data_IF_324723130150
#
_entry.id   IF_324723130150
#
_cell.length_a   1.000
_cell.length_b   1.000
_cell.length_c   1.000
_cell.angle_alpha   90.00
_cell.angle_beta   90.00
_cell.angle_gamma   90.00
#
_symmetry.space_group_name_H-M   'P 1'
#
loop_
_entity.id
_entity.type
_entity.pdbx_description
1 polymer ?
#
# COMPACT_ATOMS: atom_id res chain seq x y z
N UNK A 1 8.05 12.89 -5.58
CA UNK A 1 9.03 13.50 -4.43
C UNK A 1 9.92 12.05 -4.77
N UNK A 2 11.50 11.82 -4.90
CA UNK A 2 12.31 10.73 -4.39
C UNK A 2 12.42 10.60 -3.02
N UNK A 3 12.65 8.97 -2.68
CA UNK A 3 12.31 8.22 -1.96
C UNK A 3 13.70 9.17 -0.94
N UNK A 4 13.63 9.28 0.22
CA UNK A 4 15.33 9.80 1.21
C UNK A 4 16.27 9.06 0.97
N UNK A 5 17.35 9.52 0.47
CA UNK A 5 18.53 8.65 0.16
C UNK A 5 18.72 7.18 1.03
N UNK A 6 19.15 7.77 2.75
CA UNK A 6 19.29 7.32 3.68
C UNK A 6 18.57 5.76 3.69
N UNK A 7 16.92 6.32 3.46
CA UNK A 7 15.86 5.27 3.83
C UNK A 7 15.81 4.67 2.51
N UNK A 8 16.07 4.76 1.44
CA UNK A 8 16.54 4.03 0.12
C UNK A 8 17.67 3.53 0.66
N UNK A 9 18.88 3.42 0.91
CA UNK A 9 19.96 2.77 1.37
C UNK A 9 19.83 1.55 2.71
N UNK A 10 18.94 2.12 3.69
CA UNK A 10 18.84 0.98 4.35
C UNK A 10 18.01 -0.20 3.93
N UNK A 11 16.95 0.44 3.11
CA UNK A 11 16.04 -0.78 2.48
C UNK A 11 16.97 -1.76 1.71
N UNK A 12 17.66 -1.40 0.61
CA UNK A 12 18.57 -1.82 -0.20
C UNK A 12 19.57 -2.94 0.44
N UNK A 13 19.92 -2.37 1.78
CA UNK A 13 20.85 -3.10 2.72
C UNK A 13 19.97 -4.63 3.19
N UNK A 14 18.46 -3.88 3.75
CA UNK A 14 17.71 -4.92 4.53
C UNK A 14 17.48 -5.92 3.01
N UNK A 15 17.33 -5.94 1.99
CA UNK A 15 17.12 -6.64 0.79
C UNK A 15 18.27 -7.36 -0.18
N UNK A 16 19.34 -7.13 0.60
CA UNK A 16 20.38 -7.58 0.24
C UNK A 16 20.44 -8.94 0.72
N UNK A 17 19.83 -8.39 2.09
CA UNK A 17 19.99 -9.98 3.19
C UNK A 17 18.42 -10.70 3.10
N UNK A 18 17.57 -10.63 2.42
CA UNK A 18 16.52 -11.27 2.45
C UNK A 18 15.88 -11.71 1.56
N UNK A 19 16.03 -12.99 1.73
CA UNK A 19 16.18 -14.28 0.72
C UNK A 19 14.21 -14.55 0.44
N UNK A 20 14.29 -14.64 -0.87
CA UNK A 20 12.51 -15.00 -1.50
C UNK A 20 12.01 -13.80 -1.98
N UNK A 21 13.16 -12.38 -2.40
CA UNK A 21 13.16 -12.09 -3.74
C UNK A 21 12.96 -12.60 -5.31
N UNK A 22 12.26 -12.58 -6.02
CA UNK A 22 12.28 -13.00 -6.77
C UNK A 22 13.01 -12.63 -8.32
N UNK A 23 14.44 -12.79 -7.81
CA UNK A 23 15.44 -12.43 -8.90
C UNK A 23 15.12 -12.94 -10.19
N UNK A 24 14.57 -13.51 -10.86
CA UNK A 24 13.92 -13.93 -12.41
C UNK A 24 13.57 -12.81 -13.08
N UNK A 25 12.48 -12.67 -12.12
CA UNK A 25 11.58 -11.30 -12.43
C UNK A 25 12.28 -10.05 -12.40
N UNK A 26 13.35 -10.03 -11.51
CA UNK A 26 14.13 -8.66 -11.60
C UNK A 26 14.63 -8.81 -12.89
N UNK A 27 15.87 -9.89 -13.23
CA UNK A 27 16.36 -9.94 -14.38
C UNK A 27 15.59 -10.05 -15.97
N UNK A 28 14.89 -10.74 -16.19
CA UNK A 28 13.78 -10.63 -16.97
C UNK A 28 13.37 -9.40 -17.29
N UNK A 29 12.82 -8.07 -16.42
CA UNK A 29 13.05 -6.66 -16.97
C UNK A 29 14.33 -6.04 -16.89
N UNK A 30 15.40 -6.50 -16.75
CA UNK A 30 16.78 -5.85 -16.56
C UNK A 30 16.56 -4.80 -15.18
N UNK A 31 15.62 -4.51 -14.38
CA UNK A 31 15.88 -4.18 -13.23
C UNK A 31 16.65 -4.26 -11.69
N UNK A 32 17.18 -3.80 -10.98
CA UNK A 32 18.47 -3.93 -10.17
C UNK A 32 16.90 -4.63 -8.62
N UNK A 33 16.89 -5.24 -8.19
CA UNK A 33 16.37 -6.16 -7.40
C UNK A 33 16.50 -5.90 -6.07
N UNK A 34 17.55 -4.88 -6.04
CA UNK A 34 18.13 -4.20 -4.58
C UNK A 34 16.91 -2.79 -4.59
N UNK A 35 16.54 -2.09 -5.53
CA UNK A 35 15.69 -0.71 -5.46
C UNK A 35 14.27 -1.15 -5.34
N UNK A 36 13.83 -0.39 -3.99
CA UNK A 36 12.80 -0.68 -3.68
C UNK A 36 11.45 0.05 -4.63
N UNK A 37 10.40 -0.91 -4.82
CA UNK A 37 9.29 -0.58 -5.41
C UNK A 37 8.22 0.62 -4.82
N UNK A 38 8.39 1.62 -4.38
CA UNK A 38 7.88 2.62 -3.88
C UNK A 38 7.46 4.11 -4.84
N UNK A 39 5.85 4.45 -4.79
CA UNK A 39 5.26 5.26 -5.23
C UNK A 39 5.16 6.27 -4.62
N UNK A 40 6.34 7.32 -5.02
CA UNK A 40 5.42 8.39 -3.92
C UNK A 40 5.06 9.31 -4.34
N UNK A 41 3.84 9.91 -4.48
CA UNK A 41 3.25 10.93 -5.05
C UNK A 41 3.78 12.37 -4.60
N UNK A 42 3.00 13.12 -4.44
CA UNK A 42 2.60 14.31 -3.71
C UNK A 42 3.07 13.85 -2.30
N UNK A 43 4.03 15.12 -1.25
CA UNK A 43 4.03 14.64 0.15
C UNK A 43 2.60 14.96 0.81
N UNK A 44 1.83 16.05 0.17
CA UNK A 44 0.69 16.50 0.72
C UNK A 44 -0.46 15.81 -0.27
N UNK A 45 -0.14 14.37 -0.77
CA UNK A 45 -1.35 13.89 -1.33
C UNK A 45 -2.17 13.32 -0.42
N UNK A 46 -3.77 13.58 -0.18
CA UNK A 46 -4.71 13.54 0.42
C UNK A 46 -4.94 12.35 0.94
N UNK A 47 -4.29 11.21 0.21
CA UNK A 47 -4.72 9.40 0.36
C UNK A 47 -3.25 8.59 0.68
N UNK A 48 -3.39 7.74 0.98
CA UNK A 48 -2.34 6.72 0.75
C UNK A 48 -3.44 5.48 0.30
N UNK A 49 -2.63 4.34 -0.51
CA UNK A 49 -3.28 3.47 -0.97
C UNK A 49 -1.90 2.34 -0.43
N UNK A 50 -2.35 1.33 0.65
CA UNK A 50 -1.38 0.71 1.19
C UNK A 50 -1.73 -1.32 1.11
N UNK A 51 -0.64 -1.54 0.10
CA UNK A 51 -0.66 -3.10 -0.37
C UNK A 51 -0.39 -4.08 0.24
N UNK A 52 -0.35 -5.37 -0.27
CA UNK A 52 0.85 -6.27 0.19
C UNK A 52 2.05 -6.28 -0.15
N UNK A 53 2.50 -6.42 -1.75
CA UNK A 53 3.79 -7.05 -2.04
C UNK A 53 3.03 -6.38 -3.47
N UNK A 54 4.47 -6.11 -4.32
CA UNK A 54 4.43 -5.94 -5.59
C UNK A 54 4.47 -6.98 -6.18
N UNK A 55 3.54 -7.09 -7.48
CA UNK A 55 3.70 -8.27 -8.40
C UNK A 55 4.72 -8.03 -9.57
N UNK A 56 4.22 -8.75 -10.63
CA UNK A 56 5.50 -8.94 -11.99
C UNK A 56 5.52 -7.07 -12.64
N UNK A 57 4.07 -6.78 -12.81
CA UNK A 57 4.10 -5.56 -13.54
C UNK A 57 5.21 -4.17 -12.61
N UNK A 58 4.70 -4.22 -11.50
CA UNK A 58 5.27 -3.21 -10.43
C UNK A 58 6.75 -3.68 -10.93
N UNK A 59 7.42 -4.78 -10.85
CA UNK A 59 9.11 -4.77 -11.17
C UNK A 59 8.92 -3.97 -12.12
N UNK A 60 8.27 -4.74 -14.08
CA UNK A 60 8.57 -4.43 -14.85
C UNK A 60 8.69 -2.74 -14.73
N UNK A 61 7.70 -1.93 -14.36
CA UNK A 61 7.54 -0.70 -14.45
C UNK A 61 8.46 0.17 -13.55
N UNK A 62 8.78 -0.73 -12.46
CA UNK A 62 9.26 0.48 -11.02
C UNK A 62 8.21 0.84 -10.46
N UNK A 63 7.08 1.07 -10.22
CA UNK A 63 6.22 1.85 -9.83
C UNK A 63 4.36 0.67 -9.03
N UNK A 64 4.87 0.76 -7.90
CA UNK A 64 3.87 -0.05 -7.29
C UNK A 64 2.10 0.36 -7.73
N UNK A 65 1.40 -0.39 -7.35
CA UNK A 65 -0.07 -0.42 -7.99
C UNK A 65 -0.19 -0.38 -9.27
N UNK A 66 0.61 -0.96 -10.53
CA UNK A 66 0.74 -1.11 -11.66
C UNK A 66 0.21 -1.84 -12.45
N UNK A 67 0.33 -3.05 -11.83
CA UNK A 67 -0.66 -4.28 -12.35
C UNK A 67 -2.04 -4.42 -12.35
N UNK A 68 -2.98 -5.78 -12.30
CA UNK A 68 -4.41 -5.52 -12.75
C UNK A 68 -4.93 -5.17 -11.74
N UNK A 69 -4.55 -5.57 -10.04
CA UNK A 69 -4.89 -5.06 -9.60
C UNK A 69 -5.25 -3.46 -9.18
N UNK A 70 -3.75 -2.72 -9.68
CA UNK A 70 -3.96 -1.85 -9.04
C UNK A 70 -4.52 -0.71 -10.28
N UNK A 71 -4.66 -1.36 -11.58
CA UNK A 71 -5.83 -1.12 -12.50
C UNK A 71 -6.76 -0.53 -12.34
N UNK A 72 -7.51 -1.66 -11.39
CA UNK A 72 -8.83 -1.51 -11.08
C UNK A 72 -8.92 -0.10 -9.93
N UNK A 73 -8.17 -0.16 -9.34
CA UNK A 73 -8.01 1.23 -8.44
C UNK A 73 -7.90 2.74 -8.95
N UNK A 74 -7.00 2.64 -10.13
CA UNK A 74 -6.68 3.75 -10.93
C UNK A 74 -7.80 4.10 -11.79
N UNK A 75 -8.56 2.96 -12.24
CA UNK A 75 -9.96 3.36 -12.84
C UNK A 75 -10.83 3.57 -12.12
N UNK A 76 -11.44 3.47 -10.74
CA UNK A 76 -12.02 4.13 -10.15
C UNK A 76 -11.86 5.68 -9.58
N UNK A 77 -10.65 5.52 -9.22
CA UNK A 77 -9.92 7.32 -8.96
C UNK A 77 -10.29 8.14 -10.33
N UNK A 78 -9.69 7.70 -11.36
CA UNK A 78 -9.92 8.45 -12.88
C UNK A 78 -11.12 8.41 -12.91
N UNK A 79 -12.64 7.79 -12.62
CA UNK A 79 -13.72 7.58 -12.82
C UNK A 79 -14.26 9.28 -11.97
N UNK A 80 -14.25 8.88 -10.27
CA UNK A 80 -14.73 9.66 -9.18
C UNK A 80 -13.60 10.90 -9.63
N UNK A 81 -12.75 11.57 -10.12
CA UNK A 81 -11.84 12.50 -9.84
C UNK A 81 -12.15 13.37 -11.33
N UNK A 82 -13.08 12.40 -12.41
CA UNK A 82 -13.07 13.02 -13.83
C UNK A 82 -14.40 12.98 -14.38
N UNK A 83 -15.00 12.13 -13.50
CA UNK A 83 -16.34 11.88 -14.22
C UNK A 83 -16.91 10.96 -15.51
N UNK A 84 -15.63 10.13 -15.73
CA UNK A 84 -14.98 9.56 -17.03
C UNK A 84 -14.56 8.37 -16.78
N UNK A 85 -14.47 7.62 -17.90
CA UNK A 85 -13.81 6.33 -17.75
C UNK A 85 -12.30 6.68 -18.51
N UNK A 86 -11.33 5.77 -17.60
CA UNK A 86 -9.95 6.10 -17.90
C UNK A 86 -9.45 5.45 -19.16
N UNK A 87 -8.95 6.72 -19.93
CA UNK A 87 -8.60 6.41 -21.05
C UNK A 87 -7.72 5.20 -21.88
N UNK A 88 -6.45 5.32 -21.16
CA UNK A 88 -5.25 4.17 -21.22
C UNK A 88 -4.88 4.20 -20.24
N UNK A 89 -3.96 3.14 -20.29
CA UNK A 89 -2.53 3.07 -18.66
C UNK A 89 -2.06 4.63 -18.43
N UNK A 90 -1.27 5.06 -19.26
CA UNK A 90 -0.89 6.32 -19.26
C UNK A 90 -1.44 7.52 -18.24
N UNK A 91 -2.53 7.06 -18.37
CA UNK A 91 -3.32 8.72 -17.93
C UNK A 91 -3.61 7.75 -16.63
N UNK A 92 -3.93 6.75 -16.33
CA UNK A 92 -3.53 5.90 -14.95
C UNK A 92 -2.68 5.97 -14.07
N UNK A 93 -1.22 6.28 -14.90
CA UNK A 93 -0.05 6.37 -14.30
C UNK A 93 -0.05 7.87 -13.86
N UNK A 94 -0.19 8.43 -14.79
CA UNK A 94 -0.49 10.02 -14.26
C UNK A 94 -1.24 10.59 -13.31
N UNK A 95 -2.20 9.95 -13.23
CA UNK A 95 -3.35 10.18 -12.03
C UNK A 95 -2.47 9.30 -10.98
N UNK A 96 -1.61 8.64 -10.69
CA UNK A 96 -0.90 7.71 -9.69
C UNK A 96 -0.37 8.83 -8.62
N UNK A 97 -0.03 9.97 -9.39
CA UNK A 97 0.79 11.22 -8.92
C UNK A 97 0.31 11.70 -7.90
N UNK A 98 -0.29 11.73 -7.72
CA UNK A 98 -1.58 12.67 -7.10
C UNK A 98 -1.97 11.99 -5.74
N UNK A 99 -1.12 10.57 -5.62
CA UNK A 99 -2.03 9.55 -4.41
C UNK A 99 -0.45 8.91 -3.93
N UNK A 100 -0.62 8.80 -2.13
CA UNK A 100 0.49 8.63 -1.65
C UNK A 100 0.95 6.51 -2.43
N UNK A 101 1.82 5.66 -2.09
CA UNK A 101 1.50 4.35 -2.73
C UNK A 101 2.87 3.29 -2.12
N UNK A 102 2.07 2.45 -1.16
CA UNK A 102 3.15 1.74 -0.14
C UNK A 102 2.81 0.24 -0.01
N UNK A 103 3.86 -0.66 0.19
CA UNK A 103 3.34 -1.56 0.02
C UNK A 103 3.32 -1.96 1.38
N UNK A 104 3.49 -3.41 2.27
CA UNK A 104 4.17 -3.95 3.50
C UNK A 104 5.43 -3.97 3.59
N UNK A 105 6.04 -4.43 2.24
CA UNK A 105 7.49 -4.96 1.85
C UNK A 105 7.58 -4.06 0.45
N UNK A 106 8.65 -3.67 -0.05
CA UNK A 106 8.65 -3.05 -1.30
C UNK A 106 9.01 -3.27 -2.47
N UNK A 107 9.33 -4.83 -2.35
CA UNK A 107 9.98 -5.94 -3.07
C UNK A 107 8.92 -7.41 -3.28
N UNK A 108 9.18 -7.92 -4.64
CA UNK A 108 8.54 -8.70 -5.14
C UNK A 108 8.62 -10.38 -4.47
N UNK A 109 7.79 -10.52 -3.64
CA UNK A 109 8.14 -12.46 -3.08
C UNK A 109 8.48 -13.32 -4.48
N UNK A 110 8.48 -14.33 -4.23
CA UNK A 110 8.81 -15.69 -5.25
C UNK A 110 7.35 -16.03 -5.16
N UNK A 111 6.78 -16.34 -6.99
CA UNK A 111 5.43 -17.02 -6.71
C UNK A 111 4.53 -16.44 -6.62
N UNK A 112 4.42 -14.92 -5.98
CA UNK A 112 3.61 -13.79 -5.46
C UNK A 112 2.89 -14.77 -4.08
N UNK A 113 3.58 -15.18 -3.43
CA UNK A 113 3.53 -15.77 -2.20
C UNK A 113 3.29 -14.67 -1.14
N UNK A 114 2.67 -14.06 0.00
CA UNK A 114 2.84 -13.13 1.08
C UNK A 114 4.22 -13.54 1.70
N UNK A 115 4.77 -12.81 1.72
CA UNK A 115 6.42 -12.30 3.10
C UNK A 115 5.78 -12.79 4.17
N UNK A 116 6.71 -13.92 4.75
CA UNK A 116 6.35 -14.06 5.79
C UNK A 116 6.48 -12.83 7.14
N UNK A 117 5.96 -13.43 8.56
CA UNK A 117 5.90 -12.23 9.38
C UNK A 117 6.57 -11.63 9.70
N UNK A 118 8.25 -12.80 9.56
CA UNK A 118 9.64 -12.45 9.37
C UNK A 118 9.85 -11.15 9.03
N UNK A 119 9.50 -11.38 7.74
CA UNK A 119 10.48 -10.43 6.69
C UNK A 119 9.56 -8.86 6.74
N UNK A 120 8.51 -9.38 6.95
CA UNK A 120 7.11 -8.17 7.26
C UNK A 120 7.99 -7.16 8.71
N UNK A 121 8.45 -7.49 9.84
CA UNK A 121 8.96 -7.45 10.83
C UNK A 121 10.25 -6.42 10.81
N UNK A 122 10.54 -7.20 9.79
CA UNK A 122 12.31 -6.69 9.39
C UNK A 122 11.80 -5.32 8.66
N UNK A 123 11.10 -5.11 7.70
CA UNK A 123 11.01 -4.07 6.65
C UNK A 123 10.14 -3.38 7.99
N UNK A 124 9.17 -3.17 8.42
CA UNK A 124 7.98 -2.44 9.11
C UNK A 124 8.72 -1.25 10.05
N UNK A 125 9.62 -1.68 10.73
CA UNK A 125 10.38 0.08 11.24
C UNK A 125 10.82 1.04 9.76
N UNK A 126 11.71 0.50 8.81
CA UNK A 126 11.53 1.82 7.88
C UNK A 126 10.37 2.13 6.94
N UNK A 127 9.44 1.26 6.74
CA UNK A 127 8.39 1.76 5.82
C UNK A 127 7.57 2.37 6.95
N UNK A 128 7.36 2.14 8.13
CA UNK A 128 6.74 3.05 9.24
C UNK A 128 7.28 4.60 9.36
N UNK A 129 8.87 4.51 9.19
CA UNK A 129 9.49 5.90 9.26
C UNK A 129 9.13 6.76 7.93
N UNK A 130 8.88 6.30 6.40
CA UNK A 130 8.26 6.28 5.70
C UNK A 130 6.71 7.20 5.49
N UNK A 131 5.94 6.32 6.21
CA UNK A 131 4.53 6.75 6.89
C UNK A 131 4.67 7.92 7.36
N UNK A 132 5.59 8.57 8.24
CA UNK A 132 5.56 9.11 9.34
C UNK A 132 6.42 10.52 8.81
N UNK A 133 7.77 10.72 8.02
CA UNK A 133 8.46 11.89 7.94
C UNK A 133 8.39 11.94 6.56
N UNK A 134 7.77 11.03 5.61
CA UNK A 134 7.42 11.05 4.18
C UNK A 134 6.47 11.61 3.75
N UNK A 135 5.67 11.12 4.30
CA UNK A 135 3.79 11.39 3.96
C UNK A 135 3.02 12.35 4.91
N UNK A 136 2.59 13.79 4.66
CA UNK A 136 2.07 14.55 5.59
C UNK A 136 -0.09 14.06 5.59
N UNK A 137 -0.30 13.33 4.90
CA UNK A 137 -1.58 12.96 4.55
C UNK A 137 -1.77 11.82 6.40
N UNK A 138 -3.21 11.82 6.23
CA UNK A 138 -3.90 11.00 7.44
C UNK A 138 -4.54 9.37 7.25
N UNK A 139 -5.26 9.38 5.81
CA UNK A 139 -6.19 8.53 5.18
C UNK A 139 -5.50 7.29 4.40
N UNK A 140 -5.47 6.44 4.82
CA UNK A 140 -4.75 5.18 4.49
C UNK A 140 -5.86 4.20 4.13
N UNK A 141 -5.76 4.31 2.93
CA UNK A 141 -6.93 2.80 2.18
C UNK A 141 -5.96 1.36 2.51
N UNK A 142 -6.74 0.52 2.87
CA UNK A 142 -5.75 -0.49 2.66
C UNK A 142 -6.47 -1.81 2.33
N UNK A 143 -5.25 -2.02 1.27
CA UNK A 143 -6.21 -3.22 0.51
C UNK A 143 -6.01 -4.67 0.74
N UNK A 144 -6.71 -5.18 1.44
CA UNK A 144 -7.08 -6.42 2.17
C UNK A 144 -6.36 -6.75 3.26
N UNK A 145 -6.52 -8.00 3.67
CA UNK A 145 -6.46 -8.54 5.59
C UNK A 145 -5.10 -8.41 5.79
N UNK A 146 -3.88 -8.56 4.65
CA UNK A 146 -2.43 -8.22 4.81
C UNK A 146 -1.94 -6.94 5.29
N UNK A 147 -2.63 -6.15 4.11
CA UNK A 147 -2.02 -4.83 4.23
C UNK A 147 -2.90 -4.30 5.47
N UNK A 148 -3.77 -4.46 6.33
CA UNK A 148 -4.83 -3.66 7.24
C UNK A 148 -3.42 -4.39 8.86
N UNK A 149 -3.67 -5.71 8.65
CA UNK A 149 -2.90 -6.21 10.12
C UNK A 149 -1.63 -6.07 9.94
N UNK A 150 -0.79 -5.24 9.01
CA UNK A 150 0.37 -4.85 9.06
C UNK A 150 0.69 -3.65 9.96
N UNK A 151 -0.48 -3.32 10.71
CA UNK A 151 -0.59 -1.88 11.54
C UNK A 151 -0.38 -2.54 12.65
N UNK A 152 -1.06 -3.84 12.88
CA UNK A 152 -0.69 -4.59 13.91
C UNK A 152 0.69 -4.89 14.79
N UNK A 153 1.43 -4.74 13.55
CA UNK A 153 2.87 -5.55 14.27
C UNK A 153 3.77 -4.42 14.87
N UNK A 154 4.30 -4.78 15.94
CA UNK A 154 4.77 -4.08 17.04
C UNK A 154 3.88 -3.34 17.74
N UNK A 155 2.51 -3.31 17.60
CA UNK A 155 1.60 -2.54 18.90
C UNK A 155 1.85 -3.23 19.66
N UNK A 156 0.97 -2.41 21.03
CA UNK A 156 0.31 -3.00 22.77
C UNK A 156 -0.17 -4.68 22.28
N UNK A 157 -0.36 -4.99 22.82
CA UNK A 157 -1.49 -6.53 23.13
C UNK A 157 -2.96 -5.56 22.63
N UNK A 158 -3.73 -4.65 23.19
CA UNK A 158 -4.58 -4.36 23.36
C UNK A 158 -4.95 -3.62 21.74
N UNK A 159 -3.91 -2.98 21.53
CA UNK A 159 -4.23 -2.29 19.92
C UNK A 159 -4.28 -3.55 19.04
N UNK A 160 -3.36 -4.53 18.78
CA UNK A 160 -3.45 -5.59 18.00
C UNK A 160 -4.60 -6.23 18.32
N UNK A 161 -5.46 -6.47 19.78
CA UNK A 161 -6.59 -7.19 19.35
C UNK A 161 -7.88 -6.02 19.05
N UNK A 162 -7.48 -4.86 18.72
CA UNK A 162 -8.83 -4.06 18.51
C UNK A 162 -8.42 -3.93 16.87
N UNK A 163 -7.27 -4.29 16.01
CA UNK A 163 -7.70 -4.41 14.90
C UNK A 163 -7.89 -6.07 14.20
N UNK A 164 -7.16 -6.95 14.85
CA UNK A 164 -8.07 -8.20 14.54
C UNK A 164 -9.50 -7.97 14.38
N UNK A 165 -10.04 -7.48 15.76
CA UNK A 165 -11.31 -7.48 16.16
C UNK A 165 -12.15 -6.64 14.85
N UNK A 166 -11.53 -5.59 14.85
CA UNK A 166 -12.18 -4.74 13.90
C UNK A 166 -12.28 -5.60 12.10
N UNK A 167 -11.35 -6.33 11.96
CA UNK A 167 -11.55 -6.94 10.64
C UNK A 167 -12.36 -8.27 10.86
N UNK A 168 -13.43 -8.77 11.72
CA UNK A 168 -13.68 -9.45 11.61
C UNK A 168 -15.78 -8.82 11.80
N UNK A 169 -15.63 -7.70 11.39
CA UNK A 169 -16.72 -6.83 11.84
C UNK A 169 -17.38 -6.74 10.35
N UNK A 170 -18.69 -6.99 10.02
CA UNK A 170 -19.60 -6.53 9.16
C UNK A 170 -19.22 -5.47 7.96
N UNK A 171 -19.49 -4.53 8.49
CA UNK A 171 -19.44 -3.11 8.21
C UNK A 171 -17.73 -2.73 8.24
N UNK A 172 -16.84 -3.41 8.16
CA UNK A 172 -15.49 -3.51 8.29
C UNK A 172 -14.95 -2.38 6.74
N UNK A 173 -15.74 -2.52 5.81
CA UNK A 173 -15.51 -1.85 4.82
C UNK A 173 -16.16 -0.86 4.39
N UNK A 174 -17.14 -0.20 5.36
CA UNK A 174 -17.80 0.82 5.59
C UNK A 174 -17.28 1.87 6.71
N UNK A 175 -16.73 1.51 7.86
CA UNK A 175 -16.05 1.54 8.68
C UNK A 175 -14.50 2.15 8.77
N UNK A 176 -14.27 2.90 9.79
CA UNK A 176 -13.02 3.35 9.66
C UNK A 176 -12.01 2.94 11.52
N UNK A 177 -11.05 2.96 11.27
CA UNK A 177 -10.26 3.02 12.55
C UNK A 177 -8.91 3.88 12.55
N UNK A 178 -8.51 4.62 14.19
CA UNK A 178 -7.85 5.34 13.90
C UNK A 178 -6.52 4.89 14.90
N UNK A 179 -4.79 4.75 14.40
CA UNK A 179 -4.07 4.04 14.74
C UNK A 179 -2.91 5.24 15.08
N UNK A 180 -2.18 4.75 16.01
CA UNK A 180 -1.89 5.63 16.32
C UNK A 180 0.75 4.57 16.25
N UNK A 181 0.95 5.14 15.02
CA UNK A 181 2.22 4.95 14.89
C UNK A 181 3.28 5.75 15.25
N UNK A 182 4.31 4.98 15.62
CA UNK A 182 5.50 5.72 16.30
C UNK A 182 6.65 5.27 16.12
N UNK A 183 7.85 6.00 15.42
CA UNK A 183 9.08 5.85 14.51
C UNK A 183 9.94 5.22 15.54
N UNK A 184 11.58 4.79 15.08
CA UNK A 184 12.83 4.53 16.58
C UNK A 184 13.00 5.51 16.90
N UNK A 185 12.63 6.94 16.54
CA UNK A 185 13.06 8.27 17.13
C UNK A 185 11.89 8.38 18.18
N UNK A 186 11.00 7.88 18.12
CA UNK A 186 9.81 8.71 19.10
C UNK A 186 8.89 9.21 18.30
N UNK A 187 8.93 9.93 17.09
CA UNK A 187 8.01 10.79 16.04
C UNK A 187 6.35 10.08 16.14
N UNK A 188 6.07 10.47 16.49
CA UNK A 188 4.20 10.05 16.50
C UNK A 188 3.25 10.27 15.56
N UNK A 189 2.41 10.07 15.08
CA UNK A 189 1.19 10.22 14.08
C UNK A 189 0.04 9.33 14.26
N UNK A 190 -1.19 9.99 14.56
CA UNK A 190 -2.21 9.09 14.08
C UNK A 190 -2.31 8.94 12.72
N UNK A 191 -3.16 8.04 12.27
CA UNK A 191 -3.66 7.96 11.20
C UNK A 191 -4.97 6.84 11.10
N UNK A 192 -5.91 7.52 9.95
CA UNK A 192 -7.31 6.64 9.67
C UNK A 192 -6.85 5.62 8.93
N UNK A 193 -7.35 4.32 9.29
CA UNK A 193 -7.19 3.22 8.47
C UNK A 193 -8.32 2.96 7.83
N UNK A 194 -8.92 2.85 6.48
CA UNK A 194 -9.45 2.53 5.74
C UNK A 194 -9.82 1.49 5.15
N UNK A 195 -10.12 0.33 5.51
CA UNK A 195 -10.14 -1.36 4.47
C UNK A 195 -10.59 -1.26 3.87
N UNK A 196 -10.47 -2.23 3.00
CA UNK A 196 -10.98 -2.24 1.63
C UNK A 196 -10.50 -3.87 1.07
N UNK A 197 -10.98 -4.73 0.53
CA UNK A 197 -11.19 -5.92 -0.14
C UNK A 197 -9.87 -6.07 -0.64
N UNK A 198 -9.05 -6.88 -1.08
CA UNK A 198 -7.74 -6.81 -1.83
C UNK A 198 -8.53 -7.16 -3.23
N UNK A 199 -8.23 -5.58 -4.31
CA UNK A 199 -8.64 -6.19 -5.76
C UNK A 199 -7.90 -6.99 -6.99
N UNK A 200 -7.96 -8.23 -6.45
CA UNK A 200 -7.56 -9.59 -6.80
C UNK A 200 -8.59 -10.04 -7.46
N UNK A 201 -8.50 -10.65 -9.30
CA UNK A 201 -9.06 -11.08 -10.06
C UNK A 201 -9.35 -12.64 -9.02
N UNK A 202 -8.35 -13.43 -8.40
CA UNK A 202 -8.60 -14.29 -7.69
C UNK A 202 -9.17 -14.24 -6.28
N UNK A 203 -10.01 -12.59 -6.20
CA UNK A 203 -10.48 -12.66 -4.95
C UNK A 203 -11.84 -13.02 -5.43
N UNK A 204 -12.18 -13.94 -5.86
CA UNK A 204 -13.96 -13.99 -6.86
C UNK A 204 -15.23 -13.48 -6.08
N UNK A 205 -14.94 -13.16 -4.63
CA UNK A 205 -16.22 -12.67 -4.26
C UNK A 205 -15.81 -11.27 -3.82
N UNK A 206 -15.00 -10.69 -4.16
CA UNK A 206 -14.75 -9.24 -3.47
C UNK A 206 -14.57 -8.60 -5.32
N UNK A 207 -14.29 -9.02 -6.00
CA UNK A 207 -13.30 -8.23 -7.09
C UNK A 207 -14.40 -7.71 -7.49
N UNK A 208 -15.93 -8.19 -8.12
CA UNK A 208 -16.91 -7.46 -8.80
C UNK A 208 -17.32 -6.13 -7.76
N UNK A 209 -16.89 -6.57 -6.80
CA UNK A 209 -17.86 -5.41 -5.56
C UNK A 209 -16.49 -4.42 -5.18
N UNK A 210 -15.47 -4.49 -5.44
CA UNK A 210 -14.40 -3.78 -5.02
C UNK A 210 -14.43 -2.07 -5.64
N UNK A 211 -14.77 -1.80 -7.02
CA UNK A 211 -15.04 -0.98 -7.48
C UNK A 211 -15.76 0.20 -6.95
N UNK A 212 -17.19 -0.34 -6.52
CA UNK A 212 -18.29 0.32 -5.87
C UNK A 212 -17.86 0.53 -4.16
N UNK A 213 -17.05 -0.31 -3.23
CA UNK A 213 -16.36 -0.02 -1.92
C UNK A 213 -15.36 1.24 -2.00
N UNK A 214 -14.62 0.41 -3.16
CA UNK A 214 -14.06 2.38 -3.40
C UNK A 214 -14.44 3.64 -3.41
N UNK A 215 -15.22 3.70 -4.23
CA UNK A 215 -16.15 4.69 -4.95
C UNK A 215 -17.08 5.49 -3.65
N UNK A 216 -17.21 4.12 -3.23
CA UNK A 216 -18.53 4.61 -1.34
C UNK A 216 -17.15 5.31 -0.81
N UNK A 217 -15.88 4.70 -0.58
CA UNK A 217 -15.47 5.47 0.23
C UNK A 217 -14.40 6.85 0.19
N UNK A 218 -13.95 6.93 -1.61
CA UNK A 218 -13.60 8.22 -2.02
C UNK A 218 -14.82 9.05 -1.39
N UNK A 219 -16.23 9.25 -1.90
CA UNK A 219 -16.78 10.36 -1.36
C UNK A 219 -17.27 10.37 0.34
N UNK A 220 -17.18 9.72 1.05
CA UNK A 220 -16.98 9.85 2.53
C UNK A 220 -15.95 10.49 2.98
N UNK A 221 -14.21 10.30 2.50
CA UNK A 221 -13.67 10.89 2.21
C UNK A 221 -13.70 12.27 2.03
N UNK A 222 -14.37 12.78 0.85
CA UNK A 222 -14.29 14.08 0.07
C UNK A 222 -15.62 14.86 0.66
N UNK A 223 -16.88 14.31 1.37
CA UNK A 223 -17.50 14.83 2.37
C UNK A 223 -17.08 14.93 4.26
N UNK A 224 -15.66 14.81 4.27
CA UNK A 224 -15.22 15.00 5.55
C UNK A 224 -13.98 15.77 5.64
N UNK A 225 -14.15 16.36 4.02
CA UNK A 225 -13.03 17.35 4.16
C UNK A 225 -13.54 18.80 4.23
#
# INVERSE_FOLDING_TARGET
MALPTELRQALRELAAHTEGIDLPVYQAFERDPLEPIIGLGDTDAPLCFFGRDPGREEVRHGEPFIGSGGQIVRRVLYRHLHGAEMPDFEAGRALGRHYFWINTVPYKPIGNKAWSMAVKRRFQPLMRQLLIDSWHGRHIITLGREAFLWFAIGQPREARQRLEAFWQREDRFTANLDIDLQDAQGHARTFTLHPLPHPSPLNQTWFKRFPALLEARLRQLDASR
#
